data_IF_766243815490
#
_entry.id   IF_766243815490
#
_cell.length_a   1.000
_cell.length_b   1.000
_cell.length_c   1.000
_cell.angle_alpha   90.00
_cell.angle_beta   90.00
_cell.angle_gamma   90.00
#
_symmetry.space_group_name_H-M   'P 1'
#
loop_
_entity.id
_entity.type
_entity.pdbx_description
1 polymer ?
#
# COMPACT_ATOMS: atom_id res chain seq x y z
N UNK A 1 9.95 -8.84 -16.39
CA UNK A 1 9.17 -8.30 -15.10
C UNK A 1 9.82 -7.49 -14.63
N UNK A 2 9.43 -6.20 -14.41
CA UNK A 2 10.67 -5.68 -13.49
C UNK A 2 10.30 -5.90 -11.67
N UNK A 3 11.05 -6.63 -10.93
CA UNK A 3 10.95 -7.44 -9.73
C UNK A 3 10.97 -6.51 -8.71
N UNK A 4 10.95 -5.28 -8.89
CA UNK A 4 10.48 -3.94 -7.60
C UNK A 4 8.72 -3.77 -8.18
N UNK A 5 8.11 -3.92 -9.41
CA UNK A 5 6.82 -3.66 -9.01
C UNK A 5 6.18 -5.11 -8.80
N UNK A 6 7.29 -6.12 -9.39
CA UNK A 6 6.54 -7.98 -8.52
C UNK A 6 6.67 -7.95 -6.99
N UNK A 7 7.87 -7.13 -6.56
CA UNK A 7 7.60 -6.81 -5.06
C UNK A 7 6.55 -6.34 -4.75
N UNK A 8 6.23 -5.04 -4.89
CA UNK A 8 5.06 -4.29 -4.47
C UNK A 8 3.91 -4.82 -4.63
N UNK A 9 3.10 -5.37 -5.67
CA UNK A 9 2.16 -6.32 -5.80
C UNK A 9 2.38 -7.96 -4.90
N UNK A 10 3.11 -8.28 -4.88
CA UNK A 10 3.16 -9.58 -3.72
C UNK A 10 2.84 -8.91 -2.48
N UNK A 11 3.60 -8.01 -1.76
CA UNK A 11 3.40 -7.52 -0.73
C UNK A 11 1.56 -6.63 -0.78
N UNK A 12 1.25 -6.16 -1.14
CA UNK A 12 0.01 -5.62 -1.05
C UNK A 12 -1.25 -6.88 -1.13
N UNK A 13 -1.22 -7.88 -2.07
CA UNK A 13 -1.61 -9.03 -1.89
C UNK A 13 -1.36 -9.62 -0.21
N UNK A 14 -0.49 -9.85 0.42
CA UNK A 14 -0.18 -10.58 1.54
C UNK A 14 -0.64 -9.54 2.45
N UNK A 15 -0.55 -8.62 2.34
CA UNK A 15 -0.85 -7.70 3.57
C UNK A 15 -2.60 -7.43 3.11
N UNK A 16 -3.07 -7.54 1.88
CA UNK A 16 -4.46 -7.71 1.70
C UNK A 16 -5.86 -8.56 2.44
N UNK A 17 -4.58 -9.96 2.04
CA UNK A 17 -5.24 -11.42 2.83
C UNK A 17 -5.19 -11.09 4.11
N UNK A 18 -4.06 -10.48 4.92
CA UNK A 18 -4.12 -10.82 6.65
C UNK A 18 -4.79 -9.86 6.41
N UNK A 19 -5.28 -8.73 6.69
CA UNK A 19 -5.76 -7.64 6.95
C UNK A 19 -6.76 -7.44 7.09
N UNK A 20 -7.47 -8.31 5.62
CA UNK A 20 -9.10 -7.93 5.48
C UNK A 20 -9.41 -9.67 5.92
N UNK A 21 -8.27 -10.61 6.33
CA UNK A 21 -8.96 -11.96 7.13
C UNK A 21 -9.45 -12.70 5.71
N UNK A 22 -9.03 -12.55 4.31
CA UNK A 22 -9.61 -13.69 3.40
C UNK A 22 -9.45 -15.06 3.62
N UNK A 23 -8.88 -15.17 4.21
CA UNK A 23 -8.78 -17.15 4.69
C UNK A 23 -10.38 -17.70 4.70
N UNK A 24 -10.74 -18.59 3.76
CA UNK A 24 -9.92 -19.58 2.74
C UNK A 24 -9.82 -18.98 1.16
N UNK A 25 -10.19 -17.99 1.13
CA UNK A 25 -9.95 -17.07 0.04
C UNK A 25 -8.97 -16.71 -0.10
N UNK A 26 -8.42 -17.18 -1.48
CA UNK A 26 -6.67 -16.82 -2.24
C UNK A 26 -6.81 -16.01 -3.34
N UNK A 27 -5.97 -15.06 -3.30
CA UNK A 27 -5.58 -14.03 -4.55
C UNK A 27 -4.57 -14.73 -5.84
N UNK A 28 -4.45 -15.00 -6.45
CA UNK A 28 -4.21 -15.40 -7.97
C UNK A 28 -3.22 -14.47 -8.70
N UNK A 29 -2.11 -14.14 -9.16
CA UNK A 29 -1.70 -13.70 -9.69
C UNK A 29 -2.30 -13.62 -11.24
N UNK A 30 -2.82 -12.22 -11.71
CA UNK A 30 -3.25 -12.32 -13.09
C UNK A 30 -3.09 -10.70 -13.72
N UNK A 31 -3.57 -10.27 -15.00
CA UNK A 31 -2.70 -8.99 -15.80
C UNK A 31 -3.73 -7.82 -15.19
N UNK A 32 -5.29 -8.26 -15.65
CA UNK A 32 -6.08 -7.14 -15.26
C UNK A 32 -7.47 -7.64 -14.54
N UNK A 33 -7.43 -7.34 -13.41
CA UNK A 33 -6.60 -6.79 -12.53
C UNK A 33 -5.44 -7.40 -11.85
N UNK A 34 -4.16 -7.24 -10.97
CA UNK A 34 -3.02 -8.07 -11.25
C UNK A 34 -3.48 -8.98 -10.08
N UNK A 35 -4.37 -9.08 -9.60
CA UNK A 35 -4.69 -10.54 -8.70
C UNK A 35 -6.30 -10.66 -8.61
N UNK A 36 -6.64 -11.99 -8.74
CA UNK A 36 -8.11 -12.32 -8.93
C UNK A 36 -8.42 -13.79 -8.19
N UNK A 37 -9.50 -13.98 -7.37
CA UNK A 37 -10.13 -14.89 -6.89
C UNK A 37 -10.64 -16.03 -7.60
N UNK A 38 -10.23 -17.13 -7.30
CA UNK A 38 -10.62 -18.37 -8.35
C UNK A 38 -12.18 -18.35 -8.69
N UNK A 39 -12.97 -17.89 -8.48
CA UNK A 39 -14.13 -17.71 -8.66
C UNK A 39 -14.80 -16.34 -9.18
N UNK A 40 -13.35 -15.45 -9.14
CA UNK A 40 -14.18 -13.91 -9.85
C UNK A 40 -14.43 -13.32 -8.53
N UNK A 41 -14.75 -13.67 -7.57
CA UNK A 41 -14.94 -13.03 -6.53
C UNK A 41 -14.88 -11.42 -6.01
N UNK A 42 -13.36 -11.89 -5.89
CA UNK A 42 -12.63 -10.77 -5.67
C UNK A 42 -11.75 -10.27 -6.74
N UNK A 43 -11.34 -9.05 -7.09
CA UNK A 43 -10.32 -8.88 -8.36
C UNK A 43 -9.61 -7.64 -7.42
N UNK A 44 -8.03 -7.20 -7.33
CA UNK A 44 -7.64 -6.30 -6.75
C UNK A 44 -6.37 -5.95 -7.80
N UNK A 45 -6.53 -4.63 -7.82
CA UNK A 45 -5.56 -3.50 -8.15
C UNK A 45 -4.39 -3.39 -7.85
N UNK A 46 -3.51 -3.10 -8.00
CA UNK A 46 -2.32 -2.42 -7.06
C UNK A 46 -1.90 -0.94 -8.14
N UNK A 47 -1.37 -0.32 -7.17
CA UNK A 47 -1.02 0.98 -7.71
C UNK A 47 0.19 1.31 -6.62
N UNK A 48 0.84 2.58 -7.07
CA UNK A 48 2.16 3.28 -6.15
C UNK A 48 1.33 4.52 -6.17
N UNK A 49 1.22 5.35 -5.31
CA UNK A 49 1.33 6.80 -5.10
C UNK A 49 2.60 7.43 -5.04
N UNK A 50 3.91 7.50 -5.57
CA UNK A 50 5.44 7.98 -5.84
C UNK A 50 5.19 8.95 -6.31
N UNK A 51 5.55 9.86 -5.82
CA UNK A 51 5.93 10.98 -6.50
C UNK A 51 7.06 11.58 -7.33
N UNK A 52 6.94 11.47 -8.50
CA UNK A 52 7.65 10.80 -9.90
C UNK A 52 9.10 11.35 -9.65
N UNK A 53 9.34 12.48 -9.57
CA UNK A 53 10.50 13.22 -9.45
C UNK A 53 11.71 12.34 -8.05
N UNK A 54 10.73 11.73 -7.53
CA UNK A 54 11.61 10.78 -5.92
C UNK A 54 11.83 9.15 -6.61
N UNK A 55 10.94 8.77 -7.07
CA UNK A 55 10.97 7.20 -7.79
C UNK A 55 12.11 7.98 -8.94
N UNK A 56 12.27 8.88 -9.97
CA UNK A 56 13.04 8.99 -10.48
C UNK A 56 14.67 9.22 -9.95
N UNK A 57 14.94 9.85 -9.12
CA UNK A 57 16.19 9.92 -8.24
C UNK A 57 16.40 8.61 -7.52
N UNK A 58 15.33 7.99 -6.83
CA UNK A 58 15.83 6.89 -6.49
C UNK A 58 16.34 5.59 -7.57
N UNK A 59 15.59 6.07 -8.77
CA UNK A 59 16.21 4.57 -9.62
C UNK A 59 16.77 5.37 -10.90
N UNK A 60 17.87 6.54 -10.04
CA UNK A 60 18.99 6.90 -10.70
C UNK A 60 20.04 7.02 -9.54
N UNK A 61 19.92 6.89 -8.23
CA UNK A 61 20.66 6.55 -7.16
C UNK A 61 20.71 4.75 -7.46
N UNK A 62 19.90 3.90 -7.29
CA UNK A 62 20.16 2.72 -7.73
C UNK A 62 20.63 2.21 -8.46
N UNK A 63 20.84 2.86 -9.69
CA UNK A 63 21.60 2.55 -10.88
C UNK A 63 22.82 2.77 -11.01
N UNK A 64 23.54 4.14 -9.97
CA UNK A 64 24.77 4.66 -9.20
C UNK A 64 25.46 3.58 -8.67
N UNK A 65 24.47 3.17 -7.61
CA UNK A 65 25.24 2.69 -6.23
C UNK A 65 25.09 1.34 -6.72
N UNK A 66 24.68 0.38 -7.65
CA UNK A 66 24.29 -0.86 -7.40
C UNK A 66 23.13 -1.83 -6.65
N UNK A 67 22.76 -2.98 -7.92
CA UNK A 67 21.47 -3.27 -7.10
C UNK A 67 21.40 -3.66 -5.20
N UNK A 68 21.48 -2.59 -4.31
CA UNK A 68 21.03 -2.96 -3.67
C UNK A 68 19.48 -2.85 -3.63
N UNK A 69 18.74 -4.04 -3.73
CA UNK A 69 17.26 -4.11 -3.61
C UNK A 69 16.83 -3.18 -2.83
N UNK A 70 16.04 -2.50 -2.72
CA UNK A 70 15.07 -1.97 -1.55
C UNK A 70 14.45 -2.49 -0.41
N UNK A 71 15.21 -3.79 -0.35
CA UNK A 71 14.59 -4.51 0.70
C UNK A 71 15.05 -4.21 1.99
N UNK A 72 16.48 -3.34 1.95
CA UNK A 72 17.05 -3.28 3.58
C UNK A 72 16.61 -1.90 4.03
N UNK A 73 16.78 -0.87 3.25
CA UNK A 73 16.06 0.43 3.83
C UNK A 73 14.33 -0.24 4.17
N UNK A 74 14.03 -0.62 3.45
CA UNK A 74 12.31 -1.16 3.82
C UNK A 74 12.48 -1.64 5.08
N UNK A 75 13.04 -2.65 5.40
CA UNK A 75 13.36 -3.49 6.46
C UNK A 75 13.52 -2.61 7.43
N UNK A 76 14.63 -1.46 7.29
CA UNK A 76 14.89 -0.11 8.51
C UNK A 76 13.77 0.90 8.77
N UNK A 77 13.10 1.13 7.64
CA UNK A 77 12.01 1.51 7.81
C UNK A 77 10.48 0.60 8.55
N UNK A 78 10.27 -0.47 8.50
CA UNK A 78 9.54 -0.75 8.90
C UNK A 78 9.66 -1.03 10.39
N UNK A 79 11.04 -1.20 10.94
CA UNK A 79 11.39 -1.30 12.54
C UNK A 79 11.31 0.16 13.16
N UNK A 80 11.60 1.10 12.21
CA UNK A 80 11.26 2.19 12.57
C UNK A 80 10.22 2.60 13.11
N UNK A 81 9.32 2.72 12.12
CA UNK A 81 7.86 2.75 12.31
C UNK A 81 7.22 1.87 13.28
N UNK A 82 7.76 0.83 13.62
CA UNK A 82 6.72 0.04 14.40
C UNK A 82 7.54 -0.18 15.89
N UNK A 83 8.23 0.65 16.27
CA UNK A 83 9.10 0.61 17.26
C UNK A 83 8.13 0.98 18.95
N UNK A 84 7.30 1.37 17.99
CA UNK A 84 6.12 2.51 19.29
C UNK A 84 5.55 1.61 19.70
N UNK A 85 5.07 0.03 19.90
CA UNK A 85 4.41 -0.91 20.20
C UNK A 85 4.57 -2.04 21.22
N UNK A 86 6.00 -2.47 21.41
CA UNK A 86 6.73 -3.32 22.08
C UNK A 86 6.99 -2.66 23.84
N UNK A 87 6.73 -1.64 24.07
CA UNK A 87 6.99 -0.93 25.58
C UNK A 87 6.00 -0.47 26.38
N UNK A 88 4.36 -1.20 26.16
CA UNK A 88 3.63 -1.52 27.34
C UNK A 88 3.56 -2.10 28.22
N UNK A 89 4.99 -2.64 28.89
CA UNK A 89 5.14 -3.09 29.86
C UNK A 89 5.42 -2.99 31.03
N UNK A 90 6.52 -2.17 30.89
CA UNK A 90 7.43 -1.47 32.42
C UNK A 90 7.70 0.17 32.56
N UNK A 91 7.10 0.26 33.61
CA UNK A 91 6.75 2.00 33.46
C UNK A 91 8.56 2.56 33.71
N UNK A 92 9.18 3.53 33.11
CA UNK A 92 10.82 4.42 33.15
C UNK A 92 9.93 6.01 32.43
N UNK A 93 9.55 6.36 33.46
CA UNK A 93 9.29 7.92 33.11
C UNK A 93 10.49 8.40 32.15
N UNK A 94 10.07 9.51 30.93
CA UNK A 94 10.59 10.40 30.52
C UNK A 94 11.33 10.00 29.00
N UNK A 95 10.93 9.72 28.20
CA UNK A 95 11.35 9.63 26.80
C UNK A 95 10.71 11.10 26.14
N UNK A 96 11.37 11.81 25.61
CA UNK A 96 11.78 13.13 25.19
C UNK A 96 10.77 12.29 23.71
N UNK A 97 9.76 12.97 23.45
CA UNK A 97 9.27 13.28 22.46
C UNK A 97 9.76 13.27 21.54
N UNK A 98 10.49 12.18 20.54
CA UNK A 98 11.13 12.75 19.50
C UNK A 98 9.73 12.69 18.19
N UNK A 99 9.98 14.03 18.11
CA UNK A 99 8.68 14.37 17.21
C UNK A 99 8.96 13.92 16.01
N UNK A 100 7.81 13.01 15.61
CA UNK A 100 7.90 12.73 14.31
C UNK A 100 7.97 13.82 13.39
N UNK A 101 9.00 13.95 12.02
CA UNK A 101 9.32 14.98 11.29
C UNK A 101 7.46 15.25 10.56
N UNK A 102 7.39 16.13 11.20
CA UNK A 102 6.25 16.31 10.10
C UNK A 102 6.16 17.11 9.22
N UNK A 103 5.69 16.30 7.59
CA UNK A 103 5.93 16.57 6.63
C UNK A 103 5.98 18.38 6.66
N UNK A 104 6.67 18.94 5.64
CA UNK A 104 6.15 20.45 5.43
C UNK A 104 4.97 20.25 4.78
N UNK A 105 3.94 21.29 4.81
CA UNK A 105 2.32 21.10 4.00
C UNK A 105 2.35 20.89 2.54
N UNK A 106 3.17 21.58 1.92
CA UNK A 106 3.36 21.50 0.20
C UNK A 106 3.46 19.84 -0.31
N UNK A 107 4.37 18.91 0.59
CA UNK A 107 4.63 17.67 0.26
C UNK A 107 3.98 16.79 1.00
N UNK A 108 2.94 17.11 1.93
CA UNK A 108 1.59 16.34 2.33
C UNK A 108 0.82 16.73 1.20
N UNK A 109 0.42 17.94 0.72
CA UNK A 109 -0.87 17.88 -0.36
C UNK A 109 -0.33 17.13 -1.68
N UNK A 110 1.06 17.13 -2.02
CA UNK A 110 1.24 16.55 -3.15
C UNK A 110 1.19 15.14 -3.15
N UNK A 111 0.96 14.37 -1.99
CA UNK A 111 0.94 13.25 -1.77
C UNK A 111 -0.60 12.55 -1.67
N UNK A 112 -1.22 13.28 -0.77
CA UNK A 112 -2.90 13.14 -1.19
C UNK A 112 -3.32 13.78 -2.78
N UNK A 113 -2.67 14.51 -3.06
CA UNK A 113 -3.61 14.35 -4.88
C UNK A 113 -2.56 13.37 -5.43
N UNK A 114 -1.40 12.81 -5.31
CA UNK A 114 -1.01 11.87 -6.30
C UNK A 114 -2.02 10.72 -5.53
N UNK A 115 -2.49 10.32 -4.42
CA UNK A 115 -3.33 9.37 -3.82
C UNK A 115 -4.72 9.33 -5.00
N UNK A 116 -5.03 10.45 -4.64
CA UNK A 116 -6.40 11.02 -5.31
C UNK A 116 -6.51 10.75 -6.84
N UNK A 117 -5.08 11.32 -7.73
CA UNK A 117 -5.40 10.50 -9.34
C UNK A 117 -5.19 9.27 -9.68
N UNK A 118 -4.08 8.69 -8.46
CA UNK A 118 -4.01 7.02 -8.76
C UNK A 118 -5.23 6.51 -8.54
N UNK A 119 -6.49 7.03 -7.83
CA UNK A 119 -7.90 6.12 -7.75
C UNK A 119 -8.25 7.07 -8.72
N UNK A 120 -8.59 7.86 -9.22
CA UNK A 120 -9.78 8.61 -10.38
C UNK A 120 -8.99 7.87 -11.74
N UNK A 121 -7.46 7.67 -12.13
CA UNK A 121 -6.65 6.72 -13.25
C UNK A 121 -7.24 5.52 -13.33
N UNK A 122 -7.32 4.73 -11.82
CA UNK A 122 -7.79 3.24 -11.90
C UNK A 122 -8.87 3.14 -12.18
N UNK A 123 -10.20 3.92 -11.77
CA UNK A 123 -11.33 3.34 -11.74
C UNK A 123 -11.82 3.98 -13.08
N UNK A 124 -11.19 4.91 -14.20
CA UNK A 124 -10.93 5.38 -16.06
C UNK A 124 -10.77 3.85 -16.29
N UNK A 125 -9.38 3.31 -15.93
CA UNK A 125 -8.98 2.16 -16.50
C UNK A 125 -10.09 0.82 -15.89
N UNK A 126 -11.05 0.90 -15.00
CA UNK A 126 -11.33 -0.43 -14.98
C UNK A 126 -12.51 -1.00 -15.72
N UNK A 127 -13.23 0.05 -16.35
CA UNK A 127 -13.49 -0.51 -17.84
C UNK A 127 -12.64 -1.83 -18.34
N UNK A 128 -11.45 -1.91 -18.50
CA UNK A 128 -10.94 -2.80 -19.54
C UNK A 128 -10.47 -4.16 -18.23
N UNK A 129 -10.89 -3.93 -17.51
CA UNK A 129 -10.45 -5.47 -16.48
C UNK A 129 -11.48 -6.32 -16.50
N UNK A 130 -11.33 -7.16 -15.95
CA UNK A 130 -11.94 -8.72 -15.64
C UNK A 130 -12.75 -8.30 -14.51
N UNK A 131 -13.86 -7.61 -14.51
CA UNK A 131 -14.68 -7.33 -13.40
C UNK A 131 -15.26 -8.75 -12.63
N UNK A 132 -14.90 -8.65 -11.45
CA UNK A 132 -15.38 -9.54 -10.13
C UNK A 132 -16.09 -9.22 -9.60
N UNK A 133 -17.16 -9.57 -8.66
CA UNK A 133 -18.36 -9.50 -7.37
C UNK A 133 -17.69 -8.44 -6.88
N UNK A 134 -16.58 -8.11 -6.70
CA UNK A 134 -16.15 -6.85 -5.55
C UNK A 134 -14.68 -6.55 -6.24
N UNK A 135 -14.09 -5.54 -6.89
CA UNK A 135 -13.22 -4.87 -7.05
C UNK A 135 -12.41 -3.89 -6.24
N UNK A 136 -11.40 -4.33 -6.16
CA UNK A 136 -10.60 -3.45 -5.01
C UNK A 136 -9.51 -3.23 -5.69
N UNK A 137 -8.95 -2.02 -5.35
CA UNK A 137 -7.80 -0.54 -4.93
C UNK A 137 -6.64 -0.90 -3.99
N UNK A 138 -6.17 -1.66 -4.25
CA UNK A 138 -4.70 -1.26 -3.19
C UNK A 138 -3.89 0.13 -3.72
N UNK A 139 -3.28 0.58 -2.91
CA UNK A 139 -2.62 1.86 -3.12
C UNK A 139 -1.61 2.14 -2.16
N UNK A 140 -0.08 1.61 -2.89
CA UNK A 140 1.00 1.59 -1.88
C UNK A 140 1.30 3.38 -1.74
N UNK A 141 1.59 4.00 -0.66
CA UNK A 141 1.05 5.08 -0.65
C UNK A 141 3.15 5.09 0.13
N UNK A 142 3.98 5.87 -0.30
CA UNK A 142 5.71 5.82 0.02
C UNK A 142 5.57 6.91 1.22
N UNK A 143 4.02 7.34 1.42
CA UNK A 143 4.76 8.85 2.96
C UNK A 143 3.90 8.12 4.10
N UNK A 144 4.93 8.20 5.38
CA UNK A 144 4.63 8.34 6.19
C UNK A 144 3.47 8.91 7.33
N UNK A 145 3.58 10.42 6.71
CA UNK A 145 3.16 11.62 7.61
C UNK A 145 1.82 11.68 7.34
N UNK A 146 1.30 10.85 6.58
CA UNK A 146 -0.73 11.39 6.35
C UNK A 146 -1.35 11.56 7.86
N UNK A 147 -1.98 11.99 8.12
CA UNK A 147 -2.87 12.22 9.53
C UNK A 147 -4.05 11.54 8.71
N UNK A 148 -5.16 10.68 9.89
CA UNK A 148 -6.77 10.69 9.59
C UNK A 148 -7.49 11.62 9.07
N UNK A 149 -6.74 12.80 9.36
CA UNK A 149 -8.28 14.11 8.19
C UNK A 149 -7.84 14.26 7.18
N UNK A 150 -6.47 13.88 6.39
CA UNK A 150 -6.35 13.60 5.29
C UNK A 150 -7.02 12.72 4.69
N UNK A 151 -7.01 11.89 5.13
CA UNK A 151 -7.58 9.96 4.59
C UNK A 151 -8.89 10.66 4.44
N UNK A 152 -9.85 11.00 5.67
CA UNK A 152 -11.10 11.31 5.29
C UNK A 152 -11.05 12.49 4.27
N UNK A 153 -10.29 13.68 3.72
CA UNK A 153 -10.39 14.21 2.10
C UNK A 153 -10.15 13.23 0.90
N UNK A 154 -9.53 12.11 1.23
CA UNK A 154 -9.31 11.24 0.37
C UNK A 154 -10.45 10.47 0.36
N UNK A 155 -11.28 10.23 1.25
CA UNK A 155 -12.72 9.13 1.15
C UNK A 155 -13.48 9.99 1.13
N UNK A 156 -13.63 11.33 1.04
CA UNK A 156 -14.85 12.36 0.86
C UNK A 156 -14.44 12.25 -0.45
N UNK A 157 -13.50 12.69 -1.25
CA UNK A 157 -12.91 12.46 -2.98
C UNK A 157 -13.48 10.84 -3.69
N UNK A 158 -13.00 9.83 -3.12
CA UNK A 158 -13.66 8.35 -3.53
C UNK A 158 -15.43 8.91 -3.39
N UNK A 159 -15.72 8.91 -2.39
CA UNK A 159 -17.28 8.86 -2.35
C UNK A 159 -17.69 10.12 -3.46
N UNK A 160 -17.42 10.96 -3.36
CA UNK A 160 -17.58 12.07 -4.85
C UNK A 160 -17.86 11.84 -6.05
N UNK A 161 -16.71 9.91 -6.29
CA UNK A 161 -16.90 9.82 -7.70
C UNK A 161 -18.31 9.46 -8.11
N UNK A 162 -18.72 9.63 -9.49
CA UNK A 162 -20.12 9.78 -10.28
C UNK A 162 -20.04 8.26 -11.04
N UNK A 163 -18.98 7.64 -11.12
CA UNK A 163 -18.50 6.89 -12.08
C UNK A 163 -19.11 5.60 -11.48
N UNK A 164 -20.15 5.24 -13.14
CA UNK A 164 -20.79 3.71 -13.29
C UNK A 164 -20.37 2.11 -12.67
N UNK A 165 -19.07 2.36 -13.18
CA UNK A 165 -17.70 1.18 -12.99
C UNK A 165 -16.75 2.04 -11.90
N UNK A 166 -16.93 1.32 -10.77
CA UNK A 166 -15.77 1.97 -9.54
C UNK A 166 -15.34 0.62 -8.80
N UNK A 167 -14.21 0.99 -7.97
CA UNK A 167 -14.00 0.24 -6.77
C UNK A 167 -14.94 0.07 -5.85
N UNK A 168 -15.08 -0.98 -5.03
CA UNK A 168 -16.49 -1.52 -4.12
C UNK A 168 -15.25 -0.80 -2.78
N UNK A 169 -14.02 -1.05 -2.91
CA UNK A 169 -12.57 -0.64 -1.99
C UNK A 169 -11.66 -0.09 -2.14
N UNK A 170 -11.36 0.38 -1.51
CA UNK A 170 -9.75 1.47 -1.37
C UNK A 170 -8.88 1.32 -0.34
N UNK A 171 -7.75 0.44 -0.58
CA UNK A 171 -6.94 0.00 0.11
C UNK A 171 -5.49 1.31 0.31
N UNK A 172 -5.34 2.16 1.79
CA UNK A 172 -4.67 2.71 1.49
C UNK A 172 -3.71 1.95 2.61
N UNK A 173 -2.21 1.68 1.92
CA UNK A 173 -1.42 1.41 2.75
C UNK A 173 -0.42 2.44 3.09
N UNK A 174 -0.05 3.34 4.12
CA UNK A 174 0.99 4.14 4.97
C UNK A 174 1.47 4.00 6.21
N UNK A 175 2.42 3.97 5.58
CA UNK A 175 3.35 3.44 7.07
C UNK A 175 3.27 2.27 7.55
N UNK A 176 2.71 1.36 8.58
CA UNK A 176 2.28 0.46 8.99
C UNK A 176 0.96 0.15 9.26
N UNK A 177 0.23 1.23 8.58
CA UNK A 177 -1.15 0.79 8.46
C UNK A 177 -1.50 0.94 7.03
N UNK A 178 -2.58 0.24 7.36
CA UNK A 178 -3.67 -0.01 6.33
C UNK A 178 -5.09 0.35 6.47
N UNK A 179 -5.43 1.91 5.65
CA UNK A 179 -6.93 2.53 5.86
C UNK A 179 -7.89 1.95 4.55
N UNK A 180 -9.06 1.48 5.30
CA UNK A 180 -10.02 1.17 4.47
C UNK A 180 -10.77 2.14 4.27
N UNK A 181 -11.10 2.37 2.86
CA UNK A 181 -11.86 3.14 2.17
C UNK A 181 -13.47 2.24 1.75
N UNK A 182 -14.12 2.47 2.38
CA UNK A 182 -15.73 1.97 1.83
C UNK A 182 -16.72 2.94 1.39
N UNK A 183 -17.21 2.76 0.59
CA UNK A 183 -18.48 4.00 -0.05
C UNK A 183 -19.34 4.37 1.10
N UNK A 184 -19.64 4.98 1.43
CA UNK A 184 -21.21 5.52 2.37
C UNK A 184 -20.36 4.52 3.82
N UNK A 185 -19.36 4.00 4.43
CA UNK A 185 -18.89 3.58 5.55
C UNK A 185 -18.12 4.65 5.92
N UNK A 186 -17.30 4.30 7.25
CA UNK A 186 -16.49 5.30 7.85
C UNK A 186 -15.32 4.89 7.64
N UNK A 187 -14.28 5.52 7.41
CA UNK A 187 -13.09 5.67 7.56
C UNK A 187 -12.66 3.98 8.96
N UNK A 188 -12.37 2.88 8.12
CA UNK A 188 -11.42 2.12 8.88
C UNK A 188 -10.58 2.00 8.75
N UNK A 189 -9.70 1.73 9.66
CA UNK A 189 -7.80 1.00 9.98
C UNK A 189 -7.46 0.08 10.86
N UNK A 190 -6.79 -0.44 10.14
CA UNK A 190 -6.01 -1.87 10.45
C UNK A 190 -4.57 -1.86 10.25
N UNK A 191 -4.16 -1.98 12.05
CA UNK A 191 -2.56 -1.62 12.10
C UNK A 191 -2.42 -3.59 12.36
N UNK A 192 -0.98 -3.78 11.58
CA UNK A 192 -0.79 -5.55 11.37
C UNK A 192 0.67 -5.46 12.38
N UNK A 193 0.96 -5.95 13.22
CA UNK A 193 1.83 -5.93 14.12
C UNK A 193 3.45 -6.26 13.05
N UNK A 194 4.51 -5.59 13.60
CA UNK A 194 5.95 -5.47 12.97
C UNK A 194 6.16 -6.78 12.67
N UNK A 195 5.99 -7.81 13.07
CA UNK A 195 6.83 -8.87 13.13
C UNK A 195 5.75 -9.58 11.94
N UNK A 196 4.70 -9.16 12.13
CA UNK A 196 3.61 -9.84 10.51
C UNK A 196 4.57 -9.09 9.40
N UNK A 197 4.32 -7.57 9.14
CA UNK A 197 4.97 -6.97 8.32
C UNK A 197 6.21 -7.43 7.80
N UNK A 198 7.09 -7.75 8.63
CA UNK A 198 8.57 -8.31 8.22
C UNK A 198 8.67 -9.34 7.35
N UNK A 199 7.31 -10.40 8.13
CA UNK A 199 7.53 -11.41 7.66
C UNK A 199 6.72 -11.56 6.22
N UNK A 200 5.68 -10.94 5.98
CA UNK A 200 5.30 -10.53 4.46
C UNK A 200 6.32 -9.90 3.42
N UNK A 201 7.00 -8.86 4.01
CA UNK A 201 7.85 -8.45 3.24
C UNK A 201 9.42 -9.71 2.75
N UNK A 202 9.50 -10.48 3.55
CA UNK A 202 10.66 -11.05 3.18
C UNK A 202 9.79 -12.59 2.05
N UNK A 203 8.70 -12.58 2.51
CA UNK A 203 8.07 -13.45 1.62
C UNK A 203 7.59 -12.86 0.54
N UNK A 204 7.28 -11.88 0.33
CA UNK A 204 7.26 -10.61 -1.12
C UNK A 204 8.38 -10.40 -1.99
N UNK A 205 9.28 -10.56 -1.46
CA UNK A 205 10.81 -10.39 -1.79
C UNK A 205 11.19 -11.93 -2.30
N UNK A 206 11.12 -12.79 -1.73
CA UNK A 206 11.18 -14.17 -2.34
C UNK A 206 10.12 -14.64 -3.78
N UNK A 207 9.06 -14.41 -3.47
CA UNK A 207 8.19 -14.23 -4.47
C UNK A 207 8.44 -13.45 -5.82
N UNK A 208 8.87 -12.31 -5.20
CA UNK A 208 9.44 -11.36 -7.07
C UNK A 208 10.28 -12.14 -7.61
N UNK A 209 11.62 -12.38 -6.37
CA UNK A 209 12.58 -12.72 -7.31
C UNK A 209 12.21 -14.18 -7.85
N UNK A 210 11.41 -15.10 -7.53
CA UNK A 210 10.97 -16.67 -7.94
C UNK A 210 10.31 -15.62 -9.66
N UNK A 211 9.61 -15.49 -9.53
CA UNK A 211 8.46 -15.11 -10.97
C UNK A 211 9.22 -14.26 -11.74
N UNK A 212 10.56 -13.39 -11.29
CA UNK A 212 11.13 -12.51 -12.53
C UNK A 212 12.01 -13.35 -12.90
N UNK A 213 12.56 -15.05 -12.48
CA UNK A 213 13.59 -15.52 -12.82
C UNK A 213 12.71 -16.84 -14.12
N UNK A 214 11.58 -16.59 -14.03
CA UNK A 214 10.57 -17.33 -14.57
C UNK A 214 9.97 -16.96 -15.98
N UNK A 215 10.43 -15.81 -16.53
CA UNK A 215 10.51 -15.98 -18.12
C UNK A 215 11.68 -14.85 -18.84
#
# INVERSE_FOLDING_TARGET
>A
MDPAKLYVEYYAKLHAERAMRLWPMRLFKSERPDFLSKRRELGMEVTRAAIEEWAQQEADMNRQFGDEMPGEAVEQTILADCDCDDTIANGAEDSEEEGLLELPRDVKEMHIGRIMERIEDKTKALKEYTLCRENWLYVFSETTGLERSDLLRIQSFFNAQEDTLRFDKVLIKVGCQLYVLVRGEELSEITLRSRTLLAMHRKARRLSIRDSKCK
#
